data_IF_857519766432
#
_entry.id   IF_857519766432
#
_cell.length_a   1.000
_cell.length_b   1.000
_cell.length_c   1.000
_cell.angle_alpha   90.00
_cell.angle_beta   90.00
_cell.angle_gamma   90.00
#
_symmetry.space_group_name_H-M   'P 1'
#
loop_
_entity.id
_entity.type
_entity.pdbx_description
1 polymer ?
#
# COMPACT_ATOMS: atom_id res chain seq x y z
N UNK A 1 12.16 -11.44 40.92
CA UNK A 1 11.28 -11.61 39.53
C UNK A 1 10.10 -10.48 39.54
N UNK A 2 10.30 -9.84 38.75
CA UNK A 2 9.32 -8.63 38.23
C UNK A 2 8.52 -9.63 37.20
N UNK A 3 6.99 -9.86 37.54
CA UNK A 3 6.00 -9.87 36.51
C UNK A 3 6.17 -8.89 35.46
N UNK A 4 6.45 -9.25 34.38
CA UNK A 4 6.51 -8.69 32.99
C UNK A 4 4.82 -8.73 32.85
N UNK A 5 3.89 -7.34 33.12
CA UNK A 5 2.91 -7.53 32.83
C UNK A 5 2.56 -7.49 31.50
N UNK A 6 1.89 -8.19 30.88
CA UNK A 6 1.60 -8.61 29.40
C UNK A 6 1.25 -6.81 28.69
N UNK A 7 1.51 -6.58 27.58
CA UNK A 7 1.34 -5.28 26.99
C UNK A 7 -0.13 -4.89 26.69
N UNK A 8 -0.82 -6.33 26.47
CA UNK A 8 -1.88 -6.06 26.22
C UNK A 8 -2.86 -7.28 26.83
N UNK A 9 -3.75 -7.20 26.84
CA UNK A 9 -4.68 -8.16 27.60
C UNK A 9 -5.38 -9.09 26.85
N UNK A 10 -5.91 -8.57 25.58
CA UNK A 10 -6.55 -9.61 24.42
C UNK A 10 -5.90 -9.66 23.09
N UNK A 11 -6.06 -10.43 22.38
CA UNK A 11 -5.54 -9.99 21.14
C UNK A 11 -6.63 -8.86 20.56
N UNK A 12 -8.01 -8.71 20.69
CA UNK A 12 -8.74 -7.59 20.23
C UNK A 12 -8.02 -6.08 20.39
N UNK A 13 -7.20 -5.81 21.70
CA UNK A 13 -6.44 -4.78 22.12
C UNK A 13 -4.93 -4.52 21.69
N UNK A 14 -4.88 -5.84 20.87
CA UNK A 14 -3.26 -6.14 20.28
C UNK A 14 -3.29 -5.32 18.97
N UNK A 15 -4.96 -6.11 18.24
CA UNK A 15 -5.06 -5.76 16.52
C UNK A 15 -5.12 -4.54 16.69
N UNK A 16 -6.36 -3.57 18.07
CA UNK A 16 -6.84 -2.22 17.20
C UNK A 16 -5.27 -1.62 17.65
N UNK A 17 -4.29 -1.32 18.26
CA UNK A 17 -2.95 -0.88 18.80
C UNK A 17 -2.45 -0.86 17.51
N UNK A 18 -2.23 -2.44 16.89
CA UNK A 18 -1.33 -2.21 15.19
C UNK A 18 -2.10 -1.90 14.19
N UNK A 19 -3.56 -1.86 14.17
CA UNK A 19 -3.99 -0.90 13.06
C UNK A 19 -3.73 0.58 13.17
N UNK A 20 -4.03 1.06 14.34
CA UNK A 20 -3.63 2.34 14.62
C UNK A 20 -2.05 2.79 14.21
N UNK A 21 -1.58 1.83 14.80
CA UNK A 21 -0.17 2.25 14.13
C UNK A 21 0.19 2.08 12.74
N UNK A 22 -0.47 0.99 11.97
CA UNK A 22 -0.12 1.11 10.36
C UNK A 22 -0.90 2.07 9.73
N UNK A 23 -1.72 2.40 9.94
CA UNK A 23 -2.60 3.62 9.86
C UNK A 23 -1.80 4.97 9.97
N UNK A 24 -1.00 4.88 11.04
CA UNK A 24 0.06 6.35 11.39
C UNK A 24 0.86 6.20 10.30
N UNK A 25 1.57 5.02 10.53
CA UNK A 25 2.86 5.04 9.47
C UNK A 25 2.41 5.22 7.97
N UNK A 26 1.15 4.80 7.59
CA UNK A 26 -0.11 4.88 6.09
C UNK A 26 0.35 6.36 5.48
N UNK A 27 -0.44 7.05 6.67
CA UNK A 27 -0.41 8.37 6.63
C UNK A 27 1.06 9.60 6.32
N UNK A 28 1.92 8.87 7.69
CA UNK A 28 3.17 9.54 7.04
C UNK A 28 3.72 9.31 5.68
N UNK A 29 3.98 7.77 5.15
CA UNK A 29 4.29 7.65 3.94
C UNK A 29 3.25 8.78 2.91
N UNK A 30 2.03 8.76 3.38
CA UNK A 30 1.07 9.74 2.17
C UNK A 30 1.76 10.91 2.23
N UNK A 31 2.02 11.44 2.89
CA UNK A 31 2.64 13.07 3.50
C UNK A 31 3.96 13.12 2.81
N UNK A 32 4.80 12.32 3.31
CA UNK A 32 6.52 11.93 2.91
C UNK A 32 6.24 12.31 1.06
N UNK A 33 5.27 11.01 0.02
CA UNK A 33 5.32 11.02 -0.82
C UNK A 33 4.50 12.55 -1.77
N UNK A 34 3.71 13.42 -0.72
CA UNK A 34 2.65 14.45 -1.04
C UNK A 34 3.99 15.65 -1.25
N UNK A 35 4.86 15.62 -0.09
CA UNK A 35 6.30 16.22 -0.73
C UNK A 35 7.62 15.75 -1.06
N UNK A 36 6.99 14.97 -1.85
CA UNK A 36 8.60 14.54 -2.71
C UNK A 36 8.01 15.46 -4.05
N UNK A 37 9.65 16.19 -3.90
CA UNK A 37 10.04 17.32 -5.25
C UNK A 37 9.46 16.76 -6.72
N UNK A 38 9.56 15.42 -6.86
CA UNK A 38 9.46 14.82 -8.19
C UNK A 38 7.88 14.24 -8.54
N UNK A 39 7.50 13.64 -7.26
CA UNK A 39 6.06 13.73 -7.27
C UNK A 39 5.50 14.53 -7.67
N UNK A 40 5.43 15.84 -6.53
CA UNK A 40 4.67 17.39 -7.01
C UNK A 40 4.77 17.95 -9.00
N UNK A 41 5.98 17.29 -9.28
CA UNK A 41 6.60 18.17 -10.85
C UNK A 41 5.84 16.70 -11.70
N UNK A 42 5.65 15.96 -11.25
CA UNK A 42 5.25 14.79 -12.68
C UNK A 42 3.35 14.80 -12.16
N UNK A 43 3.03 15.60 -10.71
CA UNK A 43 1.44 15.72 -10.68
C UNK A 43 1.41 17.16 -11.21
N UNK A 44 2.16 17.78 -11.59
CA UNK A 44 1.88 19.09 -12.04
C UNK A 44 1.06 20.32 -10.73
N UNK A 45 1.77 19.51 -9.80
CA UNK A 45 1.45 20.68 -8.62
C UNK A 45 1.31 22.47 -8.65
N UNK A 46 2.36 22.61 -9.27
CA UNK A 46 1.79 23.98 -9.98
C UNK A 46 1.21 25.06 -10.36
N UNK A 47 0.33 23.89 -10.99
CA UNK A 47 -1.04 24.57 -11.86
C UNK A 47 -2.44 24.29 -11.49
N UNK A 48 -2.03 23.26 -10.14
CA UNK A 48 -3.36 22.75 -9.46
C UNK A 48 -3.75 23.64 -8.46
N UNK A 49 -5.16 23.62 -8.04
CA UNK A 49 -5.41 24.73 -7.03
C UNK A 49 -5.41 23.48 -5.62
N UNK A 50 -5.72 24.51 -4.30
CA UNK A 50 -5.27 24.13 -3.44
C UNK A 50 -6.39 22.60 -3.56
N UNK A 51 -7.41 22.63 -3.89
CA UNK A 51 -8.89 21.79 -3.55
C UNK A 51 -7.66 20.63 -4.59
N UNK A 52 -7.42 20.84 -5.26
CA UNK A 52 -7.18 19.49 -6.06
C UNK A 52 -5.46 19.03 -5.73
N UNK A 53 -4.95 19.96 -4.57
CA UNK A 53 -3.86 19.54 -4.11
C UNK A 53 -4.21 18.86 -2.57
N UNK A 54 -5.20 19.26 -2.30
CA UNK A 54 -6.18 18.24 -1.31
C UNK A 54 -6.49 17.15 -1.62
N UNK A 55 -7.07 17.54 -2.54
CA UNK A 55 -8.23 15.79 -3.21
C UNK A 55 -6.74 14.95 -3.72
N UNK A 56 -5.65 15.23 -3.83
CA UNK A 56 -4.38 14.44 -4.35
C UNK A 56 -3.65 13.78 -3.09
N UNK A 57 -3.20 14.92 -1.85
CA UNK A 57 -3.66 14.36 -0.61
C UNK A 57 -4.54 12.93 0.18
N UNK A 58 -5.69 13.72 -0.37
CA UNK A 58 -6.62 12.18 0.22
C UNK A 58 -6.44 10.92 -0.08
N UNK A 59 -6.46 11.33 -1.77
CA UNK A 59 -6.41 10.20 -2.66
C UNK A 59 -5.06 9.40 -2.11
N UNK A 60 -3.69 9.86 -1.85
CA UNK A 60 -3.08 9.17 -1.24
C UNK A 60 -2.97 8.39 -0.01
N UNK A 61 -3.69 9.28 1.00
CA UNK A 61 -3.71 8.73 2.06
C UNK A 61 -4.96 7.36 2.29
N UNK A 62 -5.90 7.27 1.45
CA UNK A 62 -6.89 6.30 0.96
C UNK A 62 -6.05 5.05 0.47
N UNK A 63 -5.15 5.37 -0.47
CA UNK A 63 -4.31 4.53 -1.00
C UNK A 63 -3.64 3.33 -0.13
N UNK A 64 -2.67 4.22 0.92
CA UNK A 64 -1.81 3.39 1.75
C UNK A 64 -3.28 3.16 2.81
N UNK A 65 -4.05 3.17 3.29
CA UNK A 65 -4.97 2.27 4.21
C UNK A 65 -5.36 1.36 3.27
N UNK A 66 -6.33 1.11 2.32
CA UNK A 66 -6.69 0.09 1.64
C UNK A 66 -5.32 -0.44 0.98
N UNK A 67 -4.45 -0.47 0.87
CA UNK A 67 -3.26 -1.20 0.74
C UNK A 67 -2.95 -2.12 2.27
N UNK A 68 -3.25 -1.78 3.07
CA UNK A 68 -3.11 -2.22 4.61
C UNK A 68 -4.22 -3.38 4.72
N UNK A 69 -5.17 -3.19 4.22
CA UNK A 69 -6.19 -3.87 4.37
C UNK A 69 -6.17 -5.10 3.20
N UNK A 70 -5.84 -4.61 1.79
CA UNK A 70 -5.37 -6.04 0.69
C UNK A 70 -4.17 -6.47 1.22
N UNK A 71 -3.58 -6.24 2.00
CA UNK A 71 -1.84 -6.68 2.22
C UNK A 71 -2.43 -8.11 3.46
N UNK A 72 -3.35 -7.81 4.26
CA UNK A 72 -4.18 -8.58 5.21
C UNK A 72 -5.00 -9.66 4.56
N UNK A 73 -5.63 -9.37 3.94
CA UNK A 73 -6.24 -9.83 2.75
C UNK A 73 -5.51 -11.30 1.82
N UNK A 74 -4.11 -10.46 1.85
CA UNK A 74 -3.63 -11.65 0.81
C UNK A 74 -3.48 -13.31 1.13
N UNK A 75 -4.19 -14.07 -0.09
CA UNK A 75 -3.93 -15.22 0.68
C UNK A 75 -2.51 -15.98 0.87
N UNK A 76 -1.76 -15.19 0.62
CA UNK A 76 -0.05 -15.97 -0.02
C UNK A 76 0.98 -15.11 1.18
N UNK A 77 -0.07 -13.94 2.14
CA UNK A 77 0.65 -13.43 3.64
C UNK A 77 1.29 -14.83 3.98
N UNK A 78 2.48 -14.77 4.33
CA UNK A 78 3.46 -15.86 5.20
C UNK A 78 3.29 -15.99 6.30
N UNK A 79 2.18 -16.28 7.14
CA UNK A 79 2.02 -16.01 8.50
C UNK A 79 1.55 -17.73 9.27
N UNK A 80 2.01 -17.67 10.52
CA UNK A 80 1.02 -19.42 11.05
C UNK A 80 -0.35 -18.73 11.45
N UNK A 81 -0.61 -20.15 10.91
CA UNK A 81 -2.35 -20.58 11.47
C UNK A 81 -2.95 -19.95 12.24
N UNK A 82 -2.19 -20.05 13.42
CA UNK A 82 -2.91 -19.68 15.02
C UNK A 82 -2.82 -17.61 14.60
N UNK A 83 -2.16 -16.70 13.72
CA UNK A 83 -2.27 -15.56 13.72
C UNK A 83 -3.55 -15.45 12.81
N UNK A 84 -4.46 -16.44 11.95
CA UNK A 84 -5.28 -15.91 11.13
C UNK A 84 -6.33 -14.81 11.85
N UNK A 85 -6.83 -15.63 12.80
CA UNK A 85 -7.77 -14.77 13.40
C UNK A 85 -7.34 -13.40 14.25
N UNK A 86 -6.37 -13.29 14.19
CA UNK A 86 -5.77 -11.57 14.83
C UNK A 86 -5.46 -10.49 13.15
N UNK A 87 -4.95 -11.23 12.27
CA UNK A 87 -4.79 -10.77 10.94
C UNK A 87 -6.62 -10.39 10.24
N UNK A 88 -7.76 -11.42 10.71
CA UNK A 88 -8.85 -10.61 10.23
C UNK A 88 -9.41 -9.63 11.27
N UNK A 89 -9.22 -9.85 12.41
CA UNK A 89 -10.14 -8.60 14.03
C UNK A 89 -9.07 -7.66 12.95
N UNK A 90 -7.66 -7.30 12.97
CA UNK A 90 -6.86 -6.09 12.44
C UNK A 90 -7.48 -5.81 11.33
N UNK A 91 -7.50 -6.30 10.31
CA UNK A 91 -8.19 -5.96 8.87
C UNK A 91 -9.20 -5.27 9.33
N UNK A 92 -10.28 -5.86 10.10
CA UNK A 92 -11.51 -5.08 10.22
C UNK A 92 -11.49 -3.60 11.46
N UNK A 93 -10.50 -3.63 11.75
CA UNK A 93 -9.89 -2.37 12.46
C UNK A 93 -9.20 -1.35 11.81
N UNK A 94 -8.68 -1.51 10.81
CA UNK A 94 -8.17 -0.69 10.26
C UNK A 94 -8.89 0.21 9.52
N UNK A 95 -9.74 0.26 8.67
CA UNK A 95 -10.55 1.67 8.32
C UNK A 95 -10.76 2.54 9.96
N UNK A 96 -11.58 1.80 10.77
CA UNK A 96 -12.14 2.57 11.79
C UNK A 96 -10.75 3.65 12.48
N UNK A 97 -9.84 2.73 12.70
CA UNK A 97 -8.39 3.38 13.41
C UNK A 97 -7.76 4.37 12.30
N UNK A 98 -8.38 4.57 11.33
CA UNK A 98 -8.01 5.71 10.57
C UNK A 98 -9.51 6.66 10.52
N UNK A 99 -9.93 6.76 10.80
CA UNK A 99 -11.33 7.96 11.35
C UNK A 99 -10.91 7.88 13.17
N UNK A 100 -10.62 7.27 13.64
CA UNK A 100 -10.36 7.78 14.67
C UNK A 100 -9.15 8.39 15.11
N UNK A 101 -7.88 8.24 14.01
CA UNK A 101 -6.71 8.58 13.86
C UNK A 101 -7.65 10.28 13.26
N UNK A 102 -8.16 10.26 12.21
CA UNK A 102 -8.56 11.93 11.53
C UNK A 102 -9.08 12.89 13.12
N UNK A 103 -9.63 12.37 13.80
CA UNK A 103 -10.87 12.69 14.90
C UNK A 103 -10.10 13.35 16.01
N UNK A 104 -8.49 12.35 16.24
CA UNK A 104 -7.82 12.83 17.01
C UNK A 104 -7.27 13.81 16.76
N UNK A 105 -6.54 14.07 15.51
CA UNK A 105 -6.45 14.94 14.88
C UNK A 105 -6.89 16.70 14.38
N UNK A 106 -8.44 16.32 14.70
CA UNK A 106 -9.31 17.63 15.10
C UNK A 106 -10.12 17.29 13.51
N UNK A 107 -10.04 16.40 13.18
CA UNK A 107 -10.97 16.31 11.71
C UNK A 107 -12.69 16.50 12.12
N UNK A 108 -13.48 17.20 12.00
CA UNK A 108 -14.92 17.17 12.62
C UNK A 108 -15.98 16.13 11.97
N UNK A 109 -16.31 15.74 12.72
CA UNK A 109 -17.59 14.41 12.54
C UNK A 109 -17.95 14.28 11.07
N UNK A 110 -18.38 15.40 10.64
CA UNK A 110 -19.64 16.12 9.10
C UNK A 110 -18.06 15.05 8.57
N UNK A 111 -17.17 15.51 8.49
CA UNK A 111 -16.28 14.78 7.32
C UNK A 111 -15.48 13.42 7.26
N UNK A 112 -15.86 13.49 8.48
CA UNK A 112 -15.69 11.34 8.93
C UNK A 112 -16.38 10.63 8.23
N UNK A 113 -17.83 10.89 7.95
CA UNK A 113 -18.69 10.13 7.24
C UNK A 113 -18.36 10.19 5.75
N UNK A 114 -17.66 10.87 5.04
CA UNK A 114 -16.71 11.13 3.94
C UNK A 114 -15.43 10.15 3.69
N UNK A 115 -14.74 10.10 4.99
CA UNK A 115 -13.89 9.30 5.06
C UNK A 115 -14.09 7.97 4.72
N UNK A 116 -15.36 7.86 5.48
CA UNK A 116 -15.74 6.28 5.90
C UNK A 116 -15.99 5.72 4.29
N UNK A 117 -16.84 6.39 3.46
CA UNK A 117 -17.29 6.29 2.59
C UNK A 117 -16.39 5.81 1.40
N UNK A 118 -14.90 6.86 1.24
CA UNK A 118 -14.12 7.15 0.47
C UNK A 118 -13.10 5.77 0.72
N UNK A 119 -12.99 5.34 2.06
CA UNK A 119 -12.22 3.88 2.11
C UNK A 119 -13.09 2.70 1.53
N UNK A 120 -14.46 3.00 2.36
CA UNK A 120 -15.50 1.55 1.39
C UNK A 120 -15.13 1.49 -0.04
N UNK A 121 -15.21 2.83 -1.10
CA UNK A 121 -15.38 2.87 -2.10
C UNK A 121 -14.15 2.47 -2.83
N UNK A 122 -12.84 2.89 -2.70
CA UNK A 122 -11.63 2.73 -2.94
C UNK A 122 -11.62 1.11 -2.50
N UNK A 123 -11.80 0.27 -1.54
CA UNK A 123 -11.62 -0.76 -1.30
C UNK A 123 -12.60 -2.29 -2.54
N UNK A 124 -14.00 -1.43 -2.32
CA UNK A 124 -14.64 -2.22 -3.86
C UNK A 124 -13.91 -2.50 -4.84
N UNK A 125 -13.58 -0.70 -5.54
CA UNK A 125 -13.12 -0.29 -6.93
C UNK A 125 -11.58 -1.86 -7.06
N UNK A 126 -10.87 -1.11 -5.71
CA UNK A 126 -9.53 -1.76 -5.99
C UNK A 126 -9.74 -3.41 -6.33
N UNK A 127 -10.39 -3.78 -5.32
CA UNK A 127 -10.75 -5.05 -4.89
C UNK A 127 -11.26 -5.96 -6.44
N UNK A 128 -12.21 -5.34 -7.04
CA UNK A 128 -12.81 -5.67 -8.54
C UNK A 128 -11.31 -5.79 -9.26
N UNK A 129 -10.66 -5.01 -9.41
CA UNK A 129 -9.70 -4.94 -10.55
C UNK A 129 -8.49 -5.92 -10.18
N UNK A 130 -8.80 -7.01 -8.82
CA UNK A 130 -7.15 -7.63 -8.41
C UNK A 130 -7.22 -8.66 -9.39
N UNK A 131 -8.50 -9.36 -10.45
CA UNK A 131 -8.15 -10.32 -11.34
C UNK A 131 -7.74 -9.69 -12.94
N UNK A 132 -8.35 -8.63 -13.06
CA UNK A 132 -7.38 -7.88 -14.48
C UNK A 132 -6.37 -7.57 -14.22
N UNK A 133 -5.62 -6.90 -13.65
CA UNK A 133 -4.11 -6.66 -12.90
C UNK A 133 -3.55 -8.19 -12.82
N UNK A 134 -4.00 -9.28 -12.38
CA UNK A 134 -3.16 -10.71 -12.14
C UNK A 134 -2.86 -11.04 -13.46
N UNK A 135 -3.91 -10.74 -14.05
CA UNK A 135 -4.25 -11.32 -16.20
C UNK A 135 -3.71 -10.74 -16.69
N UNK A 136 -3.18 -9.07 -16.09
CA UNK A 136 -2.33 -8.35 -17.27
C UNK A 136 -0.79 -8.72 -16.61
N UNK A 137 -0.82 -9.01 -15.77
CA UNK A 137 0.84 -8.95 -15.00
C UNK A 137 1.43 -10.41 -15.68
N UNK A 138 0.53 -11.33 -15.52
CA UNK A 138 0.83 -12.55 -15.88
C UNK A 138 0.88 -12.86 -17.53
N UNK A 139 0.34 -12.20 -18.62
CA UNK A 139 0.41 -11.38 -19.93
C UNK A 139 1.95 -11.17 -20.22
N UNK A 140 2.25 -10.41 -19.35
CA UNK A 140 3.13 -9.43 -19.52
C UNK A 140 4.28 -10.13 -19.62
N UNK A 141 4.29 -11.18 -18.35
CA UNK A 141 5.72 -12.14 -17.73
C UNK A 141 5.93 -13.02 -18.71
N UNK A 142 4.25 -13.38 -19.25
CA UNK A 142 4.34 -14.47 -20.40
C UNK A 142 4.84 -14.55 -21.83
N UNK A 143 5.38 -13.32 -22.35
CA UNK A 143 5.70 -12.97 -23.39
C UNK A 143 7.37 -13.31 -24.17
N UNK A 144 7.77 -13.59 -22.81
CA UNK A 144 9.30 -13.53 -22.70
C UNK A 144 9.98 -15.09 -22.71
N UNK A 145 9.04 -15.73 -22.28
CA UNK A 145 8.91 -17.26 -21.61
C UNK A 145 7.79 -17.90 -20.81
N UNK A 146 7.49 -18.57 -21.23
CA UNK A 146 6.75 -19.78 -20.02
C UNK A 146 6.50 -19.57 -18.83
N UNK A 147 5.08 -19.45 -17.89
CA UNK A 147 5.19 -19.31 -16.95
C UNK A 147 5.41 -20.27 -15.73
N UNK A 148 6.44 -20.12 -14.58
CA UNK A 148 6.49 -21.16 -13.78
C UNK A 148 5.98 -21.22 -12.51
N UNK A 149 5.59 -21.91 -11.19
CA UNK A 149 5.03 -21.69 -10.41
C UNK A 149 5.19 -20.47 -9.92
N UNK A 150 6.96 -19.90 -9.71
CA UNK A 150 7.60 -19.08 -9.08
C UNK A 150 7.38 -17.98 -9.73
N UNK A 151 6.63 -17.34 -11.00
CA UNK A 151 6.26 -16.50 -11.54
C UNK A 151 5.03 -16.12 -10.96
N UNK A 152 4.55 -17.13 -11.07
CA UNK A 152 2.61 -17.15 -10.85
C UNK A 152 2.85 -16.28 -8.54
N UNK A 153 3.98 -17.10 -7.89
CA UNK A 153 3.47 -16.80 -6.67
C UNK A 153 3.81 -15.16 -6.60
N UNK A 154 5.45 -14.74 -7.44
CA UNK A 154 5.23 -13.42 -7.58
C UNK A 154 4.44 -12.27 -7.58
N UNK A 155 3.73 -12.83 -9.20
CA UNK A 155 2.55 -12.21 -9.43
C UNK A 155 1.59 -11.91 -8.57
N UNK A 156 1.05 -12.62 -7.55
CA UNK A 156 -0.03 -13.10 -6.71
C UNK A 156 0.50 -12.25 -5.66
N UNK A 157 2.07 -12.46 -5.48
CA UNK A 157 2.27 -11.04 -3.81
C UNK A 157 2.12 -9.99 -4.08
N UNK A 158 2.56 -9.41 -5.57
CA UNK A 158 2.60 -7.90 -6.08
C UNK A 158 1.48 -7.80 -6.76
N UNK A 159 -0.30 -8.37 -6.81
CA UNK A 159 -1.37 -7.94 -6.85
C UNK A 159 -2.04 -6.82 -6.02
N UNK A 160 -1.45 -6.68 -4.76
CA UNK A 160 -2.36 -5.92 -3.78
C UNK A 160 -1.62 -4.26 -4.40
N UNK A 161 0.09 -4.29 -4.50
CA UNK A 161 -0.11 -3.39 -4.54
C UNK A 161 0.55 -2.57 -6.00
N UNK A 162 -0.22 -3.68 -7.12
CA UNK A 162 -0.11 -2.82 -8.53
C UNK A 162 -1.34 -2.48 -8.50
N UNK A 163 -2.43 -3.27 -7.88
CA UNK A 163 -3.84 -2.63 -8.11
C UNK A 163 -4.16 -1.43 -7.10
N UNK A 164 -3.38 -1.23 -6.45
CA UNK A 164 -3.91 -0.05 -5.91
C UNK A 164 -2.98 1.75 -6.32
N UNK A 165 -1.95 1.17 -6.61
CA UNK A 165 -0.55 2.18 -7.69
C UNK A 165 -1.71 1.82 -8.87
N UNK A 166 -2.14 1.31 -9.55
CA UNK A 166 -2.87 1.46 -11.27
C UNK A 166 -4.10 2.67 -10.58
N UNK A 167 -4.93 1.81 -9.68
CA UNK A 167 -6.28 2.91 -8.96
C UNK A 167 -5.78 4.65 -8.68
N UNK A 168 -4.70 4.34 -7.66
CA UNK A 168 -4.23 5.49 -6.86
C UNK A 168 -3.71 6.74 -8.13
N UNK A 169 -2.91 6.29 -9.08
CA UNK A 169 -2.70 6.75 -10.13
C UNK A 169 -3.98 7.51 -11.31
N UNK A 170 -4.79 6.50 -11.61
CA UNK A 170 -6.12 6.90 -12.13
C UNK A 170 -6.64 7.97 -11.53
N UNK A 171 -7.28 7.98 -10.29
CA UNK A 171 -7.64 9.22 -9.47
C UNK A 171 -6.88 10.63 -9.57
N UNK A 172 -5.34 10.09 -9.08
CA UNK A 172 -4.89 11.50 -9.12
C UNK A 172 -4.79 12.20 -10.37
N UNK A 173 -4.84 11.11 -11.61
CA UNK A 173 -5.19 11.60 -13.02
C UNK A 173 -6.35 12.46 -13.45
N UNK A 174 -7.61 11.42 -13.15
CA UNK A 174 -9.07 11.78 -13.02
C UNK A 174 -9.26 10.99 -14.05
N UNK A 175 -8.63 9.57 -14.32
CA UNK A 175 -8.71 9.20 -15.58
C UNK A 175 -7.74 9.44 -16.95
N UNK A 176 -7.10 10.62 -16.47
CA UNK A 176 -6.32 10.88 -17.63
C UNK A 176 -4.79 10.56 -17.59
N UNK A 177 -4.91 9.04 -17.84
CA UNK A 177 -3.24 8.43 -17.53
C UNK A 177 -2.76 8.35 -18.72
N UNK A 178 -3.19 8.48 -19.74
CA UNK A 178 -2.13 8.72 -21.24
C UNK A 178 -1.26 9.30 -21.15
N UNK A 179 0.04 8.74 -21.16
CA UNK A 179 1.37 9.95 -21.40
C UNK A 179 1.37 10.20 -19.70
N UNK A 180 0.74 9.48 -18.65
CA UNK A 180 1.47 9.59 -17.31
C UNK A 180 2.33 8.21 -16.64
N UNK A 181 2.96 8.24 -17.27
CA UNK A 181 3.70 6.81 -16.91
C UNK A 181 4.91 6.61 -15.94
N UNK A 182 5.29 7.71 -15.94
CA UNK A 182 6.52 8.30 -15.09
C UNK A 182 5.75 8.60 -13.93
N UNK A 183 4.76 9.28 -13.34
CA UNK A 183 3.61 9.67 -12.55
C UNK A 183 3.61 8.18 -11.97
N UNK A 184 2.78 7.31 -12.51
CA UNK A 184 2.65 5.87 -12.21
C UNK A 184 3.54 5.03 -11.71
N UNK A 185 4.70 4.95 -12.11
CA UNK A 185 6.02 4.10 -12.08
C UNK A 185 6.42 4.63 -10.63
N UNK A 186 6.46 6.20 -10.15
CA UNK A 186 6.41 7.19 -9.23
C UNK A 186 5.85 6.61 -7.66
N UNK A 187 4.45 6.81 -8.29
CA UNK A 187 3.33 5.86 -7.75
C UNK A 187 3.75 4.31 -6.90
N UNK A 188 3.44 3.86 -7.91
CA UNK A 188 3.74 2.38 -7.87
C UNK A 188 5.67 1.85 -6.68
N UNK A 189 6.06 2.68 -7.08
CA UNK A 189 7.49 2.81 -6.45
C UNK A 189 7.42 3.24 -4.70
N UNK A 190 6.93 4.26 -4.74
CA UNK A 190 6.37 4.39 -2.93
C UNK A 190 5.65 3.60 -2.58
N UNK A 191 4.60 3.12 -2.99
CA UNK A 191 3.68 2.34 -2.57
C UNK A 191 4.35 0.93 -2.06
N UNK A 192 5.40 0.57 -3.74
CA UNK A 192 6.23 -0.74 -2.94
C UNK A 192 6.79 -0.69 -1.56
N UNK A 193 7.30 0.32 -1.83
CA UNK A 193 8.54 0.36 -0.48
C UNK A 193 7.95 0.15 0.57
N UNK A 194 6.58 0.93 1.17
CA UNK A 194 5.73 1.13 1.72
C UNK A 194 5.29 -0.36 1.96
N UNK A 195 4.85 -1.46 1.46
CA UNK A 195 4.21 -2.59 0.93
C UNK A 195 5.34 -3.71 1.40
N UNK A 196 6.23 -3.50 0.81
CA UNK A 196 7.34 -4.74 1.32
C UNK A 196 8.08 -4.34 2.61
N UNK A 197 8.26 -3.26 3.48
CA UNK A 197 8.61 -3.14 4.13
C UNK A 197 7.33 -3.68 5.41
N UNK A 198 6.50 -3.26 5.45
CA UNK A 198 5.16 -3.78 6.12
C UNK A 198 5.30 -5.29 6.31
N UNK A 199 4.93 -5.89 5.13
CA UNK A 199 4.94 -7.31 4.33
C UNK A 199 5.82 -8.03 5.12
N UNK A 200 7.07 -7.82 5.86
CA UNK A 200 8.14 -8.74 5.77
C UNK A 200 8.54 -8.40 7.47
N UNK A 201 7.75 -7.22 7.68
CA UNK A 201 7.38 -7.47 9.22
C UNK A 201 6.14 -8.45 9.91
N UNK A 202 5.46 -8.20 9.18
CA UNK A 202 4.23 -9.14 9.13
C UNK A 202 4.27 -10.40 9.11
N UNK A 203 5.41 -11.20 8.11
CA UNK A 203 5.92 -12.25 7.58
C UNK A 203 7.44 -12.64 8.73
N UNK A 204 7.54 -11.62 9.70
CA UNK A 204 8.38 -11.80 10.76
C UNK A 204 9.71 -11.84 10.57
N UNK A 205 10.18 -11.36 9.22
CA UNK A 205 10.96 -11.25 8.39
C UNK A 205 11.83 -9.91 8.63
N UNK A 206 13.15 -10.02 9.00
CA UNK A 206 13.77 -9.02 9.59
C UNK A 206 14.38 -8.65 7.62
N UNK A 207 14.30 -7.19 7.50
CA UNK A 207 14.71 -6.48 6.46
C UNK A 207 16.19 -6.00 7.21
N UNK A 208 16.95 -7.23 6.63
CA UNK A 208 18.58 -7.17 6.84
C UNK A 208 19.16 -6.05 5.60
N UNK A 209 19.91 -5.04 6.32
CA UNK A 209 20.42 -3.56 5.38
C UNK A 209 21.26 -4.91 4.05
N UNK A 210 21.70 -6.49 4.36
CA UNK A 210 22.34 -7.07 2.97
C UNK A 210 21.15 -6.95 1.73
N UNK A 211 20.45 -7.19 2.32
CA UNK A 211 18.60 -7.31 1.45
C UNK A 211 18.47 -6.45 0.65
N UNK A 212 18.54 -4.78 1.20
CA UNK A 212 18.64 -3.75 0.84
C UNK A 212 19.55 -3.39 -0.51
N UNK A 213 20.88 -4.02 0.09
CA UNK A 213 22.18 -3.97 -1.06
C UNK A 213 21.83 -4.83 -2.00
N UNK A 214 21.04 -6.02 -1.54
CA UNK A 214 20.77 -6.97 -3.12
C UNK A 214 19.72 -6.41 -3.81
N UNK A 215 19.13 -5.69 -3.27
CA UNK A 215 18.02 -5.26 -4.49
C UNK A 215 18.08 -4.06 -5.33
N UNK A 216 19.54 -3.26 -4.81
CA UNK A 216 20.46 -2.56 -5.43
C UNK A 216 21.16 -2.87 -6.19
N UNK A 217 21.90 -3.89 -6.04
CA UNK A 217 23.00 -4.91 -6.61
C UNK A 217 22.24 -5.44 -8.31
N UNK A 218 20.74 -5.70 -7.60
CA UNK A 218 19.81 -6.42 -8.80
C UNK A 218 19.37 -5.31 -10.13
N UNK A 219 19.14 -4.40 -9.30
CA UNK A 219 18.75 -2.90 -10.41
C UNK A 219 20.28 -2.40 -11.03
N UNK A 220 21.37 -2.28 -10.61
CA UNK A 220 22.21 -1.92 -11.02
C UNK A 220 22.76 -3.22 -12.45
N UNK A 221 22.43 -4.22 -12.03
CA UNK A 221 22.95 -5.37 -13.11
C UNK A 221 21.83 -5.47 -14.17
N UNK A 222 20.57 -5.34 -14.24
CA UNK A 222 19.39 -5.17 -14.92
C UNK A 222 19.29 -4.00 -15.83
N UNK A 223 19.94 -2.38 -15.12
CA UNK A 223 20.47 -1.38 -15.63
C UNK A 223 22.05 -1.24 -17.02
N UNK A 224 22.86 -2.30 -15.97
CA UNK A 224 23.82 -2.74 -17.28
C UNK A 224 23.34 -3.92 -18.82
N UNK A 225 22.63 -4.64 -18.33
CA UNK A 225 22.46 -5.41 -19.13
C UNK A 225 20.98 -4.93 -19.91
N UNK A 226 20.32 -3.89 -20.09
CA UNK A 226 19.71 -2.97 -20.90
C UNK A 226 20.17 -2.00 -21.60
N UNK A 227 21.95 -2.25 -21.76
CA UNK A 227 22.42 -0.89 -21.75
C UNK A 227 23.17 -1.79 -23.04
N UNK A 228 23.51 -3.18 -22.88
CA UNK A 228 24.47 -3.77 -24.62
C UNK A 228 23.08 -4.27 -25.63
#
# INVERSE_FOLDING_TARGET
MTKEIPQFESFEQMAEATAEGLVKIGAHHAFQLFRDREFRRLANFDILSQVEHDRVFNELVVSYVVLIILMLEAPDLRVPTEFRDYLRLMKERVARAHLDYLKSVGVQEEHLQGWEKLIDLRCHEYAKDRHEVRAAAMQVESEDKPLELGDLTRIQMLVPVQTVAIGCHEHICRGETKGRDALFKWVLKWLSKFYVDIRLRLEGGKVTPIMKAKVVWKQMIRRRRKKK
#
